data_IF_787739410030
#
_entry.id   IF_787739410030
#
_cell.length_a   1.000
_cell.length_b   1.000
_cell.length_c   1.000
_cell.angle_alpha   90.00
_cell.angle_beta   90.00
_cell.angle_gamma   90.00
#
_symmetry.space_group_name_H-M   'P 1'
#
loop_
_entity.id
_entity.type
_entity.pdbx_description
1 polymer ?
#
# COMPACT_ATOMS: atom_id res chain seq x y z
N UNK A 1 3.33 1.02 3.81
CA UNK A 1 1.55 1.96 4.30
C UNK A 1 1.48 3.01 3.75
N UNK A 2 0.01 3.64 3.71
CA UNK A 2 -0.31 4.78 3.72
C UNK A 2 -0.08 5.76 4.46
N UNK A 3 0.63 7.23 4.48
CA UNK A 3 0.63 7.77 5.66
C UNK A 3 -1.29 8.20 6.13
N UNK A 4 -1.61 8.63 7.40
CA UNK A 4 -2.97 8.97 7.97
C UNK A 4 -3.32 9.86 6.75
N UNK A 5 -2.62 10.89 5.88
CA UNK A 5 -2.68 11.93 5.06
C UNK A 5 -3.65 11.50 4.12
N UNK A 6 -2.84 10.06 3.72
CA UNK A 6 -4.11 9.77 2.69
C UNK A 6 -4.79 8.37 3.35
N UNK A 7 -5.43 8.45 4.11
CA UNK A 7 -6.30 7.27 4.43
C UNK A 7 -7.72 7.21 4.08
N UNK A 8 -7.94 5.90 3.34
CA UNK A 8 -8.93 5.93 2.42
C UNK A 8 -8.63 6.36 1.25
N UNK A 9 -7.59 6.40 0.60
CA UNK A 9 -7.23 6.89 -0.59
C UNK A 9 -6.36 6.05 -1.39
N UNK A 10 -6.91 4.49 -0.83
CA UNK A 10 -5.56 3.44 -1.61
C UNK A 10 -5.77 3.78 -3.05
N UNK A 11 -7.19 3.58 -3.72
CA UNK A 11 -7.62 3.57 -4.99
C UNK A 11 -7.43 4.54 -5.74
N UNK A 12 -7.56 5.63 -5.20
CA UNK A 12 -6.96 6.95 -6.32
C UNK A 12 -5.27 7.03 -6.03
N UNK A 13 -4.59 6.45 -4.79
CA UNK A 13 -3.22 6.47 -5.35
C UNK A 13 -2.45 5.48 -6.25
N UNK A 14 -2.87 4.64 -6.02
CA UNK A 14 -2.62 3.14 -7.40
C UNK A 14 -3.27 3.59 -8.29
N UNK A 15 -4.25 4.08 -8.95
CA UNK A 15 -4.68 4.70 -10.29
C UNK A 15 -3.96 5.76 -10.38
N UNK A 16 -3.21 7.03 -9.92
CA UNK A 16 -2.29 7.90 -10.30
C UNK A 16 -1.05 7.25 -10.67
N UNK A 17 -0.42 6.24 -9.46
CA UNK A 17 0.63 5.33 -9.51
C UNK A 17 0.67 4.43 -10.72
N UNK A 18 -0.60 3.93 -11.74
CA UNK A 18 -0.70 2.88 -12.82
C UNK A 18 -0.78 4.02 -13.96
N UNK A 19 -0.85 5.38 -13.52
CA UNK A 19 -0.90 6.01 -14.95
C UNK A 19 0.22 6.72 -15.36
N UNK A 20 1.34 6.81 -13.84
CA UNK A 20 2.85 7.23 -13.82
C UNK A 20 3.55 5.69 -14.50
N UNK A 21 2.89 4.51 -14.92
CA UNK A 21 3.38 3.14 -15.20
C UNK A 21 4.02 2.33 -14.13
N UNK A 22 3.33 2.67 -13.15
CA UNK A 22 3.66 1.85 -11.88
C UNK A 22 2.40 0.37 -11.77
N UNK A 23 3.09 -0.40 -11.57
CA UNK A 23 1.95 -2.01 -10.91
C UNK A 23 2.22 -2.06 -9.73
N UNK A 24 1.06 -1.76 -8.98
CA UNK A 24 0.98 -1.57 -7.44
C UNK A 24 -0.31 -2.54 -7.45
N UNK A 25 0.14 -3.60 -5.75
CA UNK A 25 -0.56 -4.21 -5.61
C UNK A 25 -1.07 -4.10 -3.60
N UNK A 26 -2.30 -4.84 -3.54
CA UNK A 26 -2.75 -4.89 -2.31
C UNK A 26 -1.23 -5.79 -1.58
N UNK A 27 -0.87 -5.39 0.23
CA UNK A 27 0.06 -6.03 0.72
C UNK A 27 -0.56 -7.29 1.00
N UNK A 28 0.36 -8.48 0.53
CA UNK A 28 0.40 -9.45 0.92
C UNK A 28 -1.28 -10.34 0.73
N UNK A 29 -1.99 -10.92 1.69
CA UNK A 29 -3.09 -10.84 2.11
C UNK A 29 -4.45 -9.54 2.70
N UNK A 30 -3.13 -8.57 2.72
CA UNK A 30 -4.62 -7.54 3.83
C UNK A 30 -4.39 -8.58 5.42
N UNK A 31 -5.80 -8.10 5.61
CA UNK A 31 -6.51 -8.74 6.91
C UNK A 31 -6.78 -10.23 6.64
N UNK A 32 -6.14 -10.89 6.82
CA UNK A 32 -6.33 -12.68 6.30
C UNK A 32 -7.48 -13.32 6.82
N UNK A 33 -8.03 -12.61 8.11
CA UNK A 33 -9.32 -13.27 8.46
C UNK A 33 -10.87 -12.60 7.57
N UNK A 34 -10.53 -11.89 7.09
CA UNK A 34 -11.50 -11.12 6.04
C UNK A 34 -12.07 -12.08 4.75
N UNK A 35 -10.94 -13.13 4.31
CA UNK A 35 -10.70 -14.20 3.19
C UNK A 35 -11.99 -14.95 3.53
N UNK A 36 -13.06 -15.56 3.07
CA UNK A 36 -13.62 -16.64 2.73
C UNK A 36 -13.27 -18.25 3.54
N UNK A 37 -11.89 -18.30 3.17
CA UNK A 37 -10.52 -19.31 3.27
C UNK A 37 -10.76 -19.85 4.53
N UNK A 38 -11.08 -18.57 5.67
CA UNK A 38 -10.72 -18.67 6.65
C UNK A 38 -11.77 -19.19 7.46
N UNK A 39 -12.88 -19.59 6.66
CA UNK A 39 -14.64 -19.85 7.10
C UNK A 39 -14.21 -21.62 7.20
N UNK A 40 -13.36 -22.34 6.70
CA UNK A 40 -13.21 -23.47 6.72
C UNK A 40 -11.80 -23.60 7.74
N UNK A 41 -11.45 -23.15 8.36
CA UNK A 41 -10.33 -23.52 9.13
C UNK A 41 -10.57 -23.04 10.53
N UNK A 42 -9.78 -23.51 11.51
CA UNK A 42 -9.93 -23.79 13.11
C UNK A 42 -8.98 -22.75 13.23
N UNK A 43 -9.40 -21.78 13.84
CA UNK A 43 -8.85 -20.31 14.59
C UNK A 43 -9.55 -20.03 15.36
N UNK A 44 -8.71 -18.80 15.98
CA UNK A 44 -8.84 -17.99 17.41
C UNK A 44 -8.79 -16.69 17.13
N UNK A 45 -8.93 -15.67 17.09
CA UNK A 45 -9.21 -13.72 17.40
C UNK A 45 -8.44 -13.48 19.03
N UNK A 46 -7.70 -13.49 19.09
CA UNK A 46 -7.16 -12.19 20.15
C UNK A 46 -7.25 -10.86 19.98
N UNK A 47 -7.94 -10.52 21.12
CA UNK A 47 -8.06 -8.40 20.68
C UNK A 47 -8.47 -8.33 19.80
N UNK A 48 -8.35 -6.97 19.32
CA UNK A 48 -8.32 -6.52 18.03
C UNK A 48 -7.45 -6.36 17.11
N UNK A 49 -7.69 -6.21 16.23
CA UNK A 49 -6.86 -6.83 14.57
C UNK A 49 -6.24 -5.03 14.07
N UNK A 50 -6.01 -4.03 14.89
CA UNK A 50 -6.40 -2.73 14.13
C UNK A 50 -4.81 -3.07 13.32
N UNK A 51 -4.04 -3.01 13.47
CA UNK A 51 -2.58 -3.12 12.21
C UNK A 51 -3.00 -3.80 11.38
N UNK A 52 -3.66 -4.53 11.25
CA UNK A 52 -4.14 -5.83 9.82
C UNK A 52 -5.08 -5.15 9.17
N UNK A 53 -6.60 -4.24 10.25
CA UNK A 53 -7.39 -3.84 9.55
C UNK A 53 -7.01 -2.68 8.66
N UNK A 54 -5.77 -1.62 9.20
CA UNK A 54 -5.52 -0.51 8.64
C UNK A 54 -4.28 -0.79 7.30
N UNK A 55 -3.75 -2.03 7.50
CA UNK A 55 -3.14 -2.61 6.43
C UNK A 55 -3.93 -3.12 5.07
N UNK A 56 -4.70 -3.66 5.69
CA UNK A 56 -6.32 -3.90 4.37
C UNK A 56 -6.43 -3.14 3.41
N UNK A 57 -6.85 -1.65 4.48
CA UNK A 57 -7.57 -0.58 3.78
C UNK A 57 -6.64 0.00 3.47
N UNK A 58 -5.30 0.37 3.77
CA UNK A 58 -4.38 1.29 3.56
C UNK A 58 -3.13 1.05 3.08
N UNK A 59 -3.04 -0.31 2.96
CA UNK A 59 -1.59 -1.16 2.45
C UNK A 59 -1.86 -0.96 0.67
N UNK A 60 -0.26 -0.50 0.16
CA UNK A 60 -0.19 -0.72 -1.18
C UNK A 60 1.59 -1.13 -1.13
N UNK A 61 1.76 -2.25 -2.39
CA UNK A 61 2.85 -2.85 -2.54
C UNK A 61 3.32 -2.07 -4.02
N UNK A 62 4.74 -1.98 -4.27
CA UNK A 62 5.48 -1.81 -5.43
C UNK A 62 6.59 -2.81 -5.08
N UNK A 63 6.00 -3.33 -7.02
CA UNK A 63 7.55 -4.33 -6.75
C UNK A 63 9.09 -3.79 -6.76
N UNK A 64 9.73 -4.36 -6.20
CA UNK A 64 11.28 -3.84 -6.43
C UNK A 64 12.09 -5.09 -6.93
N UNK A 65 12.81 -4.50 -7.71
CA UNK A 65 13.97 -5.56 -9.03
C UNK A 65 15.60 -5.34 -8.20
N UNK A 66 16.24 -6.78 -8.91
CA UNK A 66 17.06 -7.15 -8.03
C UNK A 66 18.57 -6.12 -9.10
N UNK A 67 17.98 -5.67 -9.92
CA UNK A 67 19.21 -4.66 -10.59
C UNK A 67 18.04 -3.42 -10.26
N UNK A 68 19.09 -2.20 -10.24
CA UNK A 68 18.77 -0.70 -9.90
C UNK A 68 17.81 -0.39 -11.24
N UNK A 69 16.72 -0.24 -10.77
CA UNK A 69 15.40 0.44 -11.67
C UNK A 69 16.32 1.87 -11.95
N UNK A 70 17.06 2.41 -13.05
CA UNK A 70 17.54 3.67 -13.12
C UNK A 70 16.52 3.88 -14.45
N UNK A 71 15.35 4.21 -14.53
CA UNK A 71 14.59 4.61 -15.15
C UNK A 71 13.70 6.21 -14.87
N UNK A 72 14.11 6.87 -15.75
CA UNK A 72 13.52 8.29 -15.38
C UNK A 72 12.56 8.07 -14.78
N UNK A 73 11.59 7.34 -14.69
CA UNK A 73 10.27 6.76 -13.84
C UNK A 73 10.32 6.70 -12.59
N UNK A 74 11.11 5.64 -11.94
CA UNK A 74 11.65 5.73 -10.52
C UNK A 74 12.41 7.30 -10.11
N UNK A 75 12.87 8.23 -11.00
CA UNK A 75 13.19 9.32 -9.80
C UNK A 75 11.96 10.34 -9.80
N UNK A 76 10.63 9.65 -11.06
CA UNK A 76 9.56 10.17 -10.75
C UNK A 76 8.89 9.86 -8.87
N UNK A 77 8.70 8.41 -8.70
CA UNK A 77 8.52 8.49 -7.70
C UNK A 77 9.22 8.63 -6.35
N UNK A 78 10.65 9.08 -6.58
CA UNK A 78 11.16 9.35 -5.15
C UNK A 78 10.81 11.12 -5.91
N UNK A 79 10.91 11.75 -6.13
CA UNK A 79 10.42 13.46 -6.65
C UNK A 79 8.68 13.08 -5.79
N UNK A 80 7.68 12.18 -6.41
CA UNK A 80 6.71 12.40 -5.85
C UNK A 80 6.72 12.16 -4.29
N UNK A 81 7.24 11.03 -3.47
CA UNK A 81 7.61 10.59 -2.38
C UNK A 81 8.47 11.95 -1.61
N UNK A 82 9.15 12.16 -2.47
CA UNK A 82 9.47 13.45 -1.95
C UNK A 82 9.02 15.03 -1.76
N UNK A 83 8.04 15.14 -2.69
CA UNK A 83 7.29 16.19 -2.92
C UNK A 83 6.09 16.02 -1.52
N UNK A 84 5.80 14.61 -1.55
CA UNK A 84 4.76 14.36 -0.09
C UNK A 84 5.07 14.89 0.80
N UNK A 85 6.81 14.50 1.37
CA UNK A 85 7.54 15.08 2.15
C UNK A 85 7.16 17.00 2.49
N UNK A 86 7.28 17.75 1.98
CA UNK A 86 7.24 18.94 1.49
C UNK A 86 5.94 19.40 1.55
N UNK A 87 4.90 19.03 1.30
CA UNK A 87 3.22 18.93 1.20
C UNK A 87 2.21 19.20 2.38
N UNK A 88 3.07 17.81 3.78
CA UNK A 88 2.72 18.01 5.03
C UNK A 88 3.30 19.00 5.99
N UNK A 89 3.96 20.34 5.85
CA UNK A 89 4.60 20.78 6.37
C UNK A 89 3.96 22.51 6.18
N UNK A 90 2.51 22.33 6.28
CA UNK A 90 1.78 23.23 6.74
C UNK A 90 0.67 23.05 7.63
#
# INVERSE_FOLDING_TARGET
>A
MLRKEFENRREVIAEQLKDLGFECRPIAAGNFIKNKVVDYSNFEVHGELESAEYIDSNGLFIGNHHYLISTPRTNHLQAIAKGWHKRGSC
#
